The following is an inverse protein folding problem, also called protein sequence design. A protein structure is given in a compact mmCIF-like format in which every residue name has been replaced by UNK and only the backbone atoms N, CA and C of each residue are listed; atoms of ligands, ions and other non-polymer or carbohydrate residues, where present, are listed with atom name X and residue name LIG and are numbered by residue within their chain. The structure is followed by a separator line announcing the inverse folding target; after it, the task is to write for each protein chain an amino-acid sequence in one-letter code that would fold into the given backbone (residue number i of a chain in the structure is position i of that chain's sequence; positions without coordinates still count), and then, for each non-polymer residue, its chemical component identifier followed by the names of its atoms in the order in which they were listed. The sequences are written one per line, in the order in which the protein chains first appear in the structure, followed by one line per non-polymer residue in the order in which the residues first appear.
data_IF_866628443350
#
_entry.id   IF_866628443350
#
_cell.length_a   1.000
_cell.length_b   1.000
_cell.length_c   1.000
_cell.angle_alpha   90.00
_cell.angle_beta   90.00
_cell.angle_gamma   90.00
#
_symmetry.space_group_name_H-M   'P 1'
#
loop_
_entity.id
_entity.type
_entity.pdbx_description
1 polymer ?
#
# COMPACT_ATOMS: atom_id res chain seq x y z
N UNK A 1 -14.60 23.87 26.46
CA UNK A 1 -15.13 23.83 25.26
C UNK A 1 -14.68 21.94 24.86
N UNK A 2 -15.78 21.21 24.54
CA UNK A 2 -15.83 20.16 24.06
C UNK A 2 -15.79 20.00 22.91
N UNK A 3 -14.84 18.84 22.77
CA UNK A 3 -14.42 18.03 21.48
C UNK A 3 -15.21 17.60 20.45
N UNK A 4 -15.47 17.89 19.39
CA UNK A 4 -16.57 17.04 18.81
C UNK A 4 -16.08 17.14 17.29
N UNK A 5 -16.60 15.95 16.91
CA UNK A 5 -16.37 16.18 14.85
C UNK A 5 -17.97 16.81 14.16
N UNK A 6 -17.08 17.20 13.22
CA UNK A 6 -18.28 17.82 12.76
C UNK A 6 -18.38 17.26 11.50
N UNK A 7 -20.48 17.36 10.88
CA UNK A 7 -20.11 16.18 9.31
C UNK A 7 -19.94 17.36 8.64
N UNK A 8 -19.06 17.25 6.85
CA UNK A 8 -19.10 18.18 6.40
C UNK A 8 -20.55 17.76 5.97
N UNK A 9 -20.70 18.88 4.70
CA UNK A 9 -22.36 18.99 3.72
C UNK A 9 -21.91 17.83 2.74
N UNK A 10 -22.94 16.69 2.05
CA UNK A 10 -22.90 16.00 1.55
C UNK A 10 -22.28 16.63 -0.02
N UNK A 11 -22.68 17.91 -0.42
CA UNK A 11 -22.75 18.61 -1.54
C UNK A 11 -21.00 18.85 -1.26
N UNK A 12 -19.94 18.98 -0.89
CA UNK A 12 -19.08 19.28 -0.96
C UNK A 12 -18.03 18.31 -0.76
N UNK A 13 -18.58 16.88 -0.67
CA UNK A 13 -17.78 15.63 -0.74
C UNK A 13 -16.71 15.67 -2.06
N UNK A 14 -17.13 16.21 -3.48
CA UNK A 14 -16.21 16.44 -4.56
C UNK A 14 -15.33 16.93 -4.07
N UNK A 15 -15.34 18.48 -3.75
CA UNK A 15 -14.40 19.46 -3.46
C UNK A 15 -13.37 18.83 -2.27
N UNK A 16 -13.80 18.10 -1.28
CA UNK A 16 -13.22 17.31 -0.37
C UNK A 16 -12.09 16.42 -0.40
N UNK A 17 -12.65 15.31 -1.54
CA UNK A 17 -12.01 14.74 -2.17
C UNK A 17 -10.50 15.48 -3.20
N UNK A 18 -11.07 16.15 -3.41
CA UNK A 18 -9.58 17.22 -4.46
C UNK A 18 -8.87 17.69 -3.26
N UNK A 19 -9.24 18.16 -2.48
CA UNK A 19 -8.54 18.85 -1.65
C UNK A 19 -7.27 17.23 -0.94
N UNK A 20 -8.32 16.23 -0.66
CA UNK A 20 -7.65 14.99 -0.02
C UNK A 20 -6.71 14.54 -0.79
N UNK A 21 -6.78 14.31 -2.12
CA UNK A 21 -5.64 14.26 -3.09
C UNK A 21 -4.57 15.42 -3.26
N UNK A 22 -4.79 16.63 -2.86
CA UNK A 22 -4.10 17.66 -3.05
C UNK A 22 -2.96 17.51 -2.05
N UNK A 23 -3.60 17.01 -0.84
CA UNK A 23 -2.73 17.31 0.56
C UNK A 23 -1.79 16.02 0.41
N UNK A 24 -2.40 15.18 -0.48
CA UNK A 24 -1.12 13.88 -0.35
C UNK A 24 0.08 14.60 -1.45
N UNK A 25 -0.39 15.02 -2.18
CA UNK A 25 0.78 15.37 -3.50
C UNK A 25 2.05 16.72 -2.60
N UNK A 26 1.40 16.91 -1.57
CA UNK A 26 1.46 17.97 -0.72
C UNK A 26 2.61 17.21 0.66
N UNK A 27 2.54 16.15 0.58
CA UNK A 27 3.38 15.02 1.62
C UNK A 27 2.67 15.02 3.10
N UNK A 28 1.64 15.67 2.99
CA UNK A 28 0.57 15.09 4.18
C UNK A 28 -0.34 14.44 4.36
N UNK A 29 -0.07 12.96 4.50
CA UNK A 29 -0.86 11.95 4.06
C UNK A 29 -2.01 11.82 5.86
N UNK A 30 -1.20 12.09 6.57
CA UNK A 30 -2.47 12.67 7.85
C UNK A 30 -3.60 13.48 7.55
N UNK A 31 -3.42 14.56 7.01
CA UNK A 31 -4.67 15.41 6.41
C UNK A 31 -5.08 14.70 5.55
N UNK A 32 -4.84 13.92 4.56
CA UNK A 32 -5.31 13.34 3.57
C UNK A 32 -6.56 12.62 3.98
N UNK A 33 -5.59 11.61 4.80
CA UNK A 33 -6.42 10.56 5.77
C UNK A 33 -7.79 11.12 6.39
N UNK A 34 -7.42 12.22 7.47
CA UNK A 34 -8.54 12.85 8.11
C UNK A 34 -9.79 13.10 7.40
N UNK A 35 -9.09 13.96 6.41
CA UNK A 35 -10.55 14.37 5.82
C UNK A 35 -11.29 13.24 4.22
N UNK A 36 -10.60 11.86 4.26
CA UNK A 36 -10.91 10.70 3.50
C UNK A 36 -11.85 10.38 4.82
N UNK A 37 -11.88 10.30 6.04
CA UNK A 37 -12.26 9.63 7.02
C UNK A 37 -13.91 10.54 7.22
N UNK A 38 -13.48 11.65 7.14
CA UNK A 38 -14.96 12.51 6.94
C UNK A 38 -15.94 12.50 5.60
N UNK A 39 -15.58 11.93 4.73
CA UNK A 39 -16.27 11.92 3.97
C UNK A 39 -16.81 10.13 3.65
N UNK A 40 -15.97 9.42 4.48
CA UNK A 40 -16.23 8.21 4.58
C UNK A 40 -17.64 7.95 5.63
N UNK A 41 -17.18 8.62 6.42
CA UNK A 41 -18.65 8.92 7.38
C UNK A 41 -20.19 9.39 6.93
N UNK A 42 -19.80 10.14 5.93
CA UNK A 42 -21.20 10.01 4.91
C UNK A 42 -21.76 9.51 3.59
N UNK A 43 -20.71 8.84 3.17
CA UNK A 43 -20.57 8.23 2.00
C UNK A 43 -19.83 6.91 1.75
N UNK A 44 -20.14 5.48 3.18
CA UNK A 44 -18.88 4.40 3.28
C UNK A 44 -18.54 4.12 1.99
N UNK A 45 -19.39 3.80 0.83
CA UNK A 45 -19.08 2.79 -0.10
C UNK A 45 -18.31 3.94 -1.27
N UNK A 46 -17.82 4.91 -1.19
CA UNK A 46 -17.44 6.08 -2.10
C UNK A 46 -15.85 5.34 -2.26
N UNK A 47 -15.90 4.19 -3.32
CA UNK A 47 -14.81 3.63 -4.23
C UNK A 47 -13.68 4.72 -4.42
N UNK A 48 -13.89 6.05 -5.05
CA UNK A 48 -12.84 6.72 -5.41
C UNK A 48 -12.46 7.50 -3.52
N UNK A 49 -12.69 7.62 -2.99
CA UNK A 49 -12.07 8.16 -1.63
C UNK A 49 -11.73 7.12 -0.48
N UNK A 50 -12.09 5.75 -0.90
CA UNK A 50 -12.08 4.60 -0.56
C UNK A 50 -9.86 4.22 -1.30
N UNK A 51 -9.93 4.71 -2.44
CA UNK A 51 -8.30 4.52 -2.83
C UNK A 51 -7.51 5.41 -2.47
N UNK A 52 -7.87 6.83 -2.32
CA UNK A 52 -6.96 7.83 -1.75
C UNK A 52 -6.86 7.03 -0.16
N UNK A 53 -7.66 7.09 0.34
CA UNK A 53 -7.43 6.83 1.93
C UNK A 53 -6.53 5.32 1.75
N UNK A 54 -6.83 4.32 1.42
CA UNK A 54 -5.52 3.37 1.20
C UNK A 54 -4.58 4.11 0.63
N UNK A 55 -4.09 4.83 -0.21
CA UNK A 55 -2.80 5.50 -0.41
C UNK A 55 -2.81 6.45 0.63
N UNK A 56 -3.33 7.13 1.26
CA UNK A 56 -2.77 8.04 2.63
C UNK A 56 -1.80 7.37 3.49
N UNK A 57 -2.86 6.20 3.68
CA UNK A 57 -2.38 4.97 4.56
C UNK A 57 -0.57 4.28 4.30
N UNK A 58 -0.92 4.01 2.84
CA UNK A 58 0.52 3.51 2.37
C UNK A 58 1.13 4.59 2.69
N UNK A 59 1.13 5.91 2.16
CA UNK A 59 2.36 6.71 2.25
C UNK A 59 2.84 6.95 3.54
N UNK A 60 2.53 6.64 4.58
CA UNK A 60 2.44 6.80 6.11
C UNK A 60 3.60 5.62 6.97
N UNK A 61 3.18 4.41 5.86
CA UNK A 61 4.02 3.07 6.58
C UNK A 61 5.53 3.70 5.86
N UNK A 62 6.04 4.18 4.88
CA UNK A 62 7.22 4.85 4.83
C UNK A 62 7.85 5.28 5.78
N UNK A 63 7.09 6.22 6.57
CA UNK A 63 7.13 6.81 7.71
C UNK A 63 7.52 6.02 9.04
N UNK A 64 6.22 5.35 9.11
CA UNK A 64 6.27 4.49 10.32
C UNK A 64 5.39 3.02 10.29
N UNK A 65 5.55 2.09 10.31
CA UNK A 65 4.71 0.81 9.97
C UNK A 65 4.27 0.45 11.46
N UNK A 66 2.82 0.64 11.68
CA UNK A 66 2.02 0.27 12.88
C UNK A 66 1.18 -1.02 12.48
N UNK A 67 1.24 -1.85 13.43
CA UNK A 67 0.50 -3.40 12.57
C UNK A 67 -1.00 -3.08 13.05
N UNK A 68 -1.56 -2.26 14.23
CA UNK A 68 -2.62 -1.55 13.91
C UNK A 68 -2.74 -1.27 11.83
N UNK A 69 -2.31 -0.29 11.74
CA UNK A 69 -2.66 0.20 10.90
C UNK A 69 -2.62 -0.63 9.52
N UNK A 70 -1.62 -1.40 9.31
CA UNK A 70 -1.42 -2.82 8.21
C UNK A 70 -3.28 -3.36 8.16
N UNK A 71 -3.99 -3.58 9.37
CA UNK A 71 -5.49 -3.83 9.14
C UNK A 71 -5.86 -3.02 9.09
N UNK A 72 -5.97 -1.77 9.00
CA UNK A 72 -6.79 -0.94 8.49
C UNK A 72 -7.04 -0.81 7.08
N UNK A 73 -5.53 -0.62 6.76
CA UNK A 73 -5.31 -0.89 5.25
C UNK A 73 -5.83 -2.26 4.15
N UNK A 74 -6.14 -3.40 4.85
CA UNK A 74 -6.32 -4.63 4.54
C UNK A 74 -7.86 -4.39 4.23
N UNK A 75 -8.22 -4.09 5.51
CA UNK A 75 -9.99 -3.72 5.18
C UNK A 75 -10.64 -3.12 4.39
N UNK A 76 -9.60 -1.35 4.15
CA UNK A 76 -9.96 -0.65 3.38
C UNK A 76 -10.16 -1.29 2.49
N UNK A 77 -8.81 -2.50 1.63
CA UNK A 77 -8.66 -2.86 0.48
C UNK A 77 -10.08 -3.76 0.07
N UNK A 78 -10.15 -4.34 1.11
CA UNK A 78 -11.34 -5.44 1.25
C UNK A 78 -13.25 -5.09 0.36
N UNK A 79 -12.81 -3.43 1.06
CA UNK A 79 -14.47 -2.85 0.55
C UNK A 79 -14.03 -2.33 -0.88
N UNK A 80 -12.63 -2.46 -1.55
CA UNK A 80 -12.76 -2.54 -3.01
C UNK A 80 -13.56 -2.72 -4.10
N UNK A 81 -14.69 -2.85 -4.89
CA UNK A 81 -15.42 -3.40 -5.52
C UNK A 81 -14.95 -4.39 -7.01
N UNK A 82 -13.63 -3.71 -7.53
CA UNK A 82 -12.73 -4.16 -8.01
C UNK A 82 -11.93 -4.87 -7.93
N UNK A 83 -11.82 -6.49 -7.99
CA UNK A 83 -11.37 -7.18 -7.94
C UNK A 83 -9.30 -6.94 -8.54
N UNK A 84 -9.46 -6.75 -9.71
CA UNK A 84 -8.18 -5.64 -10.02
C UNK A 84 -7.84 -5.04 -8.90
N UNK A 85 -8.48 -4.00 -8.70
CA UNK A 85 -7.87 -3.22 -7.34
C UNK A 85 -7.60 -3.51 -6.27
N UNK A 86 -8.24 -4.82 -5.92
CA UNK A 86 -7.74 -5.61 -4.36
C UNK A 86 -6.83 -5.61 -4.59
N UNK A 87 -6.10 -6.62 -5.83
CA UNK A 87 -5.27 -7.52 -5.97
C UNK A 87 -4.03 -6.05 -6.23
N UNK A 88 -4.26 -5.33 -6.77
CA UNK A 88 -3.45 -4.48 -6.93
C UNK A 88 -2.85 -3.19 -5.94
N UNK A 89 -3.54 -2.85 -4.82
CA UNK A 89 -3.33 -2.14 -3.73
C UNK A 89 -2.90 -3.54 -2.64
N UNK A 90 -3.13 -4.52 -2.63
CA UNK A 90 -2.68 -5.64 -2.03
C UNK A 90 -1.12 -5.75 -2.31
N UNK A 91 -0.54 -5.78 -3.52
CA UNK A 91 0.61 -5.48 -4.03
C UNK A 91 1.53 -4.48 -3.56
N UNK A 92 0.63 -3.42 -3.60
CA UNK A 92 1.05 -1.96 -3.07
C UNK A 92 1.46 -1.62 -1.95
N UNK A 93 0.50 -2.60 -1.15
CA UNK A 93 0.72 -2.58 0.56
C UNK A 93 2.04 -3.41 0.98
N UNK A 94 2.57 -4.75 0.56
CA UNK A 94 3.49 -5.47 0.61
C UNK A 94 4.56 -4.95 0.03
N UNK A 95 4.47 -3.93 -1.36
CA UNK A 95 5.84 -3.32 -1.76
C UNK A 95 5.75 -1.98 -0.86
N UNK A 96 5.23 -1.40 -0.20
CA UNK A 96 5.55 -0.49 0.44
C UNK A 96 6.16 -0.71 2.09
N UNK A 97 5.82 -2.33 2.73
CA UNK A 97 6.54 -2.48 3.46
C UNK A 97 7.80 -3.05 2.87
N UNK A 98 7.96 -3.50 2.38
CA UNK A 98 9.19 -4.27 1.53
C UNK A 98 10.49 -2.76 1.31
N UNK A 99 9.98 -1.92 0.72
CA UNK A 99 10.67 -0.82 0.66
C UNK A 99 11.15 -0.01 2.21
N UNK A 100 10.23 0.03 3.13
CA UNK A 100 10.68 0.49 4.22
C UNK A 100 11.50 -0.36 5.24
N UNK A 101 11.42 -1.68 4.74
CA UNK A 101 12.61 -2.48 5.34
C UNK A 101 14.06 -3.23 4.51
N UNK A 102 14.03 -2.29 3.36
CA UNK A 102 15.29 -1.91 2.98
C UNK A 102 16.04 -0.78 3.58
N UNK A 103 15.51 0.06 3.94
CA UNK A 103 16.57 0.91 4.96
C UNK A 103 16.88 0.23 6.16
N UNK A 104 16.88 -0.96 6.35
CA UNK A 104 17.32 -1.44 7.85
C UNK A 104 18.04 -2.97 6.91
N UNK A 105 19.37 -3.13 7.15
CA UNK A 105 19.97 -4.05 6.56
C UNK A 105 19.47 -5.34 6.98
N UNK A 106 19.58 -5.34 8.47
CA UNK A 106 18.88 -6.39 9.31
C UNK A 106 17.69 -7.21 9.02
N UNK A 107 17.01 -6.44 7.67
CA UNK A 107 15.53 -6.81 7.44
C UNK A 107 15.39 -7.14 5.94
N UNK A 108 16.53 -7.34 5.40
CA UNK A 108 16.51 -8.06 3.72
C UNK A 108 15.71 -8.62 3.50
N UNK A 109 16.10 -9.66 4.36
CA UNK A 109 15.41 -11.54 4.21
C UNK A 109 13.89 -11.05 4.17
N UNK A 110 13.73 -10.30 5.11
CA UNK A 110 12.00 -10.15 5.21
C UNK A 110 11.30 -9.03 4.18
N UNK A 111 12.29 -7.90 4.18
CA UNK A 111 12.29 -7.08 2.57
C UNK A 111 11.99 -7.95 1.36
N UNK A 112 12.56 -8.72 1.00
CA UNK A 112 12.29 -10.06 -0.14
C UNK A 112 11.33 -10.49 0.67
N UNK A 113 10.98 -11.01 1.12
CA UNK A 113 9.48 -12.24 1.50
C UNK A 113 8.67 -11.31 1.00
N UNK A 114 8.16 -9.95 1.61
CA UNK A 114 7.32 -8.93 1.17
C UNK A 114 7.52 -8.73 -0.70
N UNK A 115 8.42 -8.69 -1.44
CA UNK A 115 8.67 -8.15 -2.52
C UNK A 115 7.76 -9.33 -2.97
N UNK A 116 8.58 -10.66 -2.89
CA UNK A 116 7.62 -12.05 -3.18
C UNK A 116 5.99 -11.41 -3.13
N UNK A 117 5.80 -11.51 -2.12
CA UNK A 117 4.09 -11.46 -2.04
C UNK A 117 3.84 -10.39 -2.96
N UNK A 118 4.35 -9.06 -3.22
CA UNK A 118 3.86 -7.55 -4.00
C UNK A 118 4.07 -7.99 -5.42
N UNK A 119 4.87 -9.27 -5.80
CA UNK A 119 5.30 -9.78 -6.96
C UNK A 119 3.96 -10.49 -7.33
N UNK A 120 3.94 -11.50 -6.13
CA UNK A 120 2.50 -12.50 -6.50
C UNK A 120 0.79 -11.29 -6.86
N UNK A 121 0.87 -10.67 -5.97
CA UNK A 121 -0.47 -9.67 -6.04
C UNK A 121 -0.36 -8.87 -7.63
N UNK A 122 0.86 -8.40 -8.26
CA UNK A 122 1.03 -7.93 -9.32
C UNK A 122 0.59 -9.09 -10.36
N UNK A 123 1.37 -9.95 -10.26
CA UNK A 123 0.68 -11.24 -11.38
C UNK A 123 -1.13 -11.49 -11.50
N UNK A 124 -1.24 -11.43 -10.25
CA UNK A 124 -2.81 -11.45 -9.99
C UNK A 124 -3.48 -10.63 -10.96
N UNK A 125 -3.23 -9.33 -10.49
CA UNK A 125 -3.67 -7.76 -11.36
C UNK A 125 -3.39 -8.31 -13.05
N UNK A 126 -2.14 -7.75 -12.96
CA UNK A 126 -1.92 -8.02 -14.78
C UNK A 126 -2.81 -8.82 -15.42
N UNK A 127 -3.50 -10.33 -15.19
CA UNK A 127 -4.04 -11.07 -15.79
C UNK A 127 -5.56 -10.65 -15.90
N UNK A 128 -6.36 -9.67 -14.89
CA UNK A 128 -7.21 -9.31 -14.85
C UNK A 128 -7.49 -8.02 -14.98
N UNK A 129 -6.39 -7.27 -15.82
CA UNK A 129 -6.04 -6.12 -15.49
C UNK A 129 -7.55 -5.27 -16.81
N UNK A 130 -8.21 -4.06 -16.49
CA UNK A 130 -8.78 -3.43 -17.17
C UNK A 130 -7.92 -3.10 -19.03
N UNK A 131 -8.40 -3.22 -20.09
CA UNK A 131 -7.67 -2.66 -21.01
C UNK A 131 -6.71 -1.25 -21.07
N UNK A 132 -5.69 -1.36 -21.67
CA UNK A 132 -4.47 -0.48 -21.44
C UNK A 132 -4.03 -0.15 -20.34
N UNK A 133 -4.28 -0.72 -19.25
CA UNK A 133 -3.82 -0.81 -17.62
C UNK A 133 -2.58 -1.23 -17.62
N UNK A 134 -1.44 -0.77 -17.56
CA UNK A 134 -0.27 -1.52 -17.12
C UNK A 134 0.38 -1.04 -15.85
N UNK A 135 -0.46 -0.91 -15.43
CA UNK A 135 -0.16 -0.29 -13.93
C UNK A 135 0.64 -1.29 -12.86
N UNK A 136 -0.07 -2.40 -12.86
CA UNK A 136 0.54 -3.78 -12.09
C UNK A 136 1.87 -3.78 -12.63
N UNK A 137 2.02 -3.92 -14.30
CA UNK A 137 3.12 -4.47 -15.01
C UNK A 137 4.55 -3.50 -14.56
N UNK A 138 3.98 -2.08 -15.02
CA UNK A 138 5.17 -0.91 -14.39
C UNK A 138 5.49 -1.39 -12.93
N UNK A 139 4.64 -1.89 -11.81
CA UNK A 139 4.98 -2.03 -10.51
C UNK A 139 6.20 -2.98 -10.37
N UNK A 140 5.28 -4.26 -11.05
CA UNK A 140 6.15 -5.62 -11.02
C UNK A 140 7.59 -5.20 -11.24
N UNK A 141 8.16 -4.48 -12.56
CA UNK A 141 8.94 -4.42 -12.70
C UNK A 141 10.17 -3.07 -12.24
N UNK A 142 9.41 -2.33 -11.45
CA UNK A 142 9.98 -1.48 -10.07
C UNK A 142 10.24 -2.39 -9.06
N UNK A 143 9.68 -3.71 -8.71
CA UNK A 143 10.16 -4.32 -7.74
C UNK A 143 11.04 -5.26 -8.09
N UNK A 144 12.09 -5.95 -9.43
CA UNK A 144 12.45 -6.93 -9.91
C UNK A 144 13.93 -5.63 -9.74
N UNK A 145 13.40 -4.33 -10.53
CA UNK A 145 14.89 -3.92 -10.44
C UNK A 145 15.33 -3.17 -8.64
N UNK A 146 13.97 -3.20 -7.97
CA UNK A 146 15.16 -2.64 -6.96
C UNK A 146 15.66 -4.20 -5.85
N UNK A 147 14.91 -5.31 -6.11
CA UNK A 147 15.30 -6.53 -5.43
C UNK A 147 16.72 -6.98 -6.30
N UNK A 148 17.25 -6.54 -7.32
CA UNK A 148 18.44 -7.31 -8.36
C UNK A 148 19.06 -5.74 -7.28
N UNK A 149 18.85 -4.53 -7.46
CA UNK A 149 19.69 -3.02 -6.90
C UNK A 149 19.96 -3.09 -5.85
N UNK A 150 19.29 -3.37 -4.58
CA UNK A 150 19.51 -3.98 -3.11
C UNK A 150 20.18 -5.03 -3.01
N UNK A 151 20.47 -6.27 -3.97
CA UNK A 151 21.11 -7.93 -4.40
C UNK A 151 20.29 -8.06 -2.68
N UNK A 152 18.64 -8.13 -3.22
CA UNK A 152 18.14 -8.94 -1.30
C UNK A 152 17.94 -10.28 -2.21
N UNK A 153 17.95 -11.11 -1.01
CA UNK A 153 18.08 -12.84 -1.31
C UNK A 153 17.32 -13.37 -0.09
N UNK A 154 16.72 -14.34 -0.24
CA UNK A 154 15.46 -15.06 0.47
C UNK A 154 16.63 -15.49 1.95
N UNK A 155 15.87 -15.55 3.18
CA UNK A 155 16.23 -16.33 3.81
C UNK A 155 16.93 -17.44 3.84
N UNK A 156 17.90 -17.65 4.16
CA UNK A 156 18.22 -18.91 4.34
C UNK A 156 18.05 -20.09 5.49
N UNK A 157 17.55 -21.00 5.60
CA UNK A 157 17.02 -21.34 6.37
C UNK A 157 18.20 -21.87 7.02
N UNK A 158 18.17 -22.46 8.28
CA UNK A 158 19.52 -23.46 9.17
C UNK A 158 20.12 -24.55 8.50
N UNK A 159 19.25 -25.08 7.39
CA UNK A 159 19.53 -26.38 6.41
C UNK A 159 20.37 -25.97 5.54
N UNK A 160 20.44 -24.79 4.89
CA UNK A 160 20.70 -24.07 3.60
C UNK A 160 22.41 -23.77 3.96
N UNK A 161 22.41 -23.07 5.07
CA UNK A 161 23.89 -22.39 5.44
C UNK A 161 24.74 -23.87 6.12
N UNK A 162 24.34 -25.05 6.37
CA UNK A 162 25.70 -26.10 6.41
C UNK A 162 25.54 -26.35 5.55
N UNK A 163 24.91 -26.97 4.12
CA UNK A 163 25.53 -27.22 2.88
C UNK A 163 26.26 -26.32 2.33
N UNK A 164 26.59 -24.66 2.28
CA UNK A 164 27.44 -23.55 1.90
C UNK A 164 28.57 -23.54 2.56
N UNK A 165 28.94 -24.36 4.40
CA UNK A 165 29.94 -24.79 5.22
C UNK A 165 30.79 -25.77 5.09
N UNK A 166 30.02 -27.05 3.95
CA UNK A 166 30.40 -28.18 3.71
C UNK A 166 30.95 -28.41 2.04
N UNK A 167 31.38 -26.92 1.33
CA UNK A 167 31.24 -26.89 -0.10
C UNK A 167 32.14 -26.08 -0.11
#
# INVERSE_FOLDING_TARGET
MELELHDIHADAIKKALKKAKQYRSLLEPEIAESICLDILNIDQDNQSVLVIYILALLDQILLAEKQTQIKVIERAIEKLNSQYQRYYYSGLLNERRARRLITQTMSHSFAYDYFIEALQYYQQASKISPDQNDEAILRWNSCIRTIEKEKLKPRLDSEDLLVDMES
#
